data_IF_378231553934
#
_entry.id   IF_378231553934
#
_cell.length_a   1.000
_cell.length_b   1.000
_cell.length_c   1.000
_cell.angle_alpha   90.00
_cell.angle_beta   90.00
_cell.angle_gamma   90.00
#
_symmetry.space_group_name_H-M   'P 1'
#
loop_
_entity.id
_entity.type
_entity.pdbx_description
1 polymer ?
#
# COMPACT_ATOMS: atom_id res chain seq x y z
N UNK A 1 -1.23 -2.24 -48.65
CA UNK A 1 -0.21 -2.51 -47.84
C UNK A 1 -0.78 -4.32 -47.14
N UNK A 2 -1.95 -3.95 -47.02
CA UNK A 2 -2.36 -5.74 -45.77
C UNK A 2 -2.93 -6.44 -46.81
N UNK A 3 -2.97 -6.25 -48.43
CA UNK A 3 -3.64 -7.17 -49.28
C UNK A 3 -2.25 -8.68 -49.56
N UNK A 4 -1.01 -8.25 -49.49
CA UNK A 4 0.22 -9.11 -49.29
C UNK A 4 -0.06 -10.26 -48.63
N UNK A 5 -0.39 -9.91 -47.68
CA UNK A 5 -0.36 -11.50 -46.43
C UNK A 5 -1.43 -12.12 -46.36
N UNK A 6 -2.39 -12.07 -47.12
CA UNK A 6 -3.64 -13.49 -46.87
C UNK A 6 -3.78 -13.15 -45.38
N UNK A 7 -4.65 -11.97 -44.99
CA UNK A 7 -4.52 -12.04 -42.96
C UNK A 7 -6.24 -11.35 -43.58
N UNK A 8 -7.02 -12.37 -43.29
CA UNK A 8 -8.91 -11.54 -43.18
C UNK A 8 -8.68 -10.91 -42.32
N UNK A 9 -9.17 -9.70 -41.92
CA UNK A 9 -9.77 -8.51 -41.27
C UNK A 9 -11.00 -9.53 -40.54
N UNK A 10 -11.09 -9.86 -39.37
CA UNK A 10 -12.10 -10.60 -38.75
C UNK A 10 -12.88 -9.50 -38.26
N UNK A 11 -13.65 -8.96 -38.70
CA UNK A 11 -14.73 -7.64 -38.05
C UNK A 11 -14.85 -7.97 -36.57
N UNK A 12 -14.18 -6.84 -35.57
CA UNK A 12 -14.82 -7.34 -34.18
C UNK A 12 -16.29 -6.97 -34.28
N UNK A 13 -17.00 -7.89 -33.63
CA UNK A 13 -18.11 -8.04 -33.67
C UNK A 13 -18.49 -6.94 -32.28
N UNK A 14 -19.33 -5.85 -32.36
CA UNK A 14 -19.77 -5.29 -31.26
C UNK A 14 -20.20 -6.16 -30.02
N UNK A 15 -19.74 -5.22 -28.59
CA UNK A 15 -20.23 -6.34 -27.46
C UNK A 15 -21.78 -6.31 -27.64
N UNK A 16 -22.77 -6.67 -27.28
CA UNK A 16 -23.59 -6.96 -27.07
C UNK A 16 -24.14 -6.07 -25.69
N UNK A 17 -24.70 -4.75 -25.82
CA UNK A 17 -25.24 -4.16 -25.10
C UNK A 17 -26.47 -4.84 -24.72
N UNK A 18 -26.58 -4.92 -23.13
CA UNK A 18 -27.93 -5.55 -22.84
C UNK A 18 -28.28 -4.68 -21.72
N UNK A 19 -29.68 -3.99 -21.74
CA UNK A 19 -30.09 -3.15 -20.92
C UNK A 19 -30.39 -3.77 -19.40
N UNK A 20 -30.81 -3.02 -18.40
CA UNK A 20 -31.15 -3.66 -17.27
C UNK A 20 -32.63 -3.90 -17.51
N UNK A 21 -33.54 -4.09 -17.81
CA UNK A 21 -34.95 -4.41 -18.42
C UNK A 21 -35.10 -5.98 -18.77
N UNK A 22 -34.04 -6.15 -19.88
CA UNK A 22 -33.51 -7.39 -20.64
C UNK A 22 -33.06 -8.36 -19.80
N UNK A 23 -31.64 -8.09 -18.88
CA UNK A 23 -31.69 -8.85 -17.43
C UNK A 23 -33.08 -9.20 -16.97
N UNK A 24 -33.75 -8.68 -16.64
CA UNK A 24 -34.99 -8.70 -15.44
C UNK A 24 -35.85 -9.74 -16.36
N UNK A 25 -36.22 -9.34 -17.58
CA UNK A 25 -37.15 -10.31 -18.11
C UNK A 25 -36.16 -11.79 -18.56
N UNK A 26 -35.23 -11.63 -19.02
CA UNK A 26 -34.59 -13.32 -18.89
C UNK A 26 -34.45 -13.66 -17.77
N UNK A 27 -34.16 -13.17 -16.28
CA UNK A 27 -34.59 -13.69 -15.12
C UNK A 27 -35.83 -14.26 -14.78
N UNK A 28 -36.86 -13.20 -14.98
CA UNK A 28 -38.53 -13.95 -14.88
C UNK A 28 -38.70 -15.14 -16.10
N UNK A 29 -38.22 -15.38 -17.39
CA UNK A 29 -37.81 -16.59 -18.13
C UNK A 29 -37.24 -17.59 -17.91
N UNK A 30 -36.17 -17.63 -16.55
CA UNK A 30 -35.46 -18.31 -15.90
C UNK A 30 -34.33 -19.12 -16.83
N UNK A 31 -33.74 -17.87 -16.86
CA UNK A 31 -32.48 -17.49 -17.61
C UNK A 31 -31.46 -17.50 -16.69
N UNK A 32 -31.52 -18.40 -15.85
CA UNK A 32 -30.33 -18.69 -14.76
C UNK A 32 -29.04 -17.32 -14.86
N UNK A 33 -28.99 -16.68 -13.61
CA UNK A 33 -27.79 -15.89 -13.61
C UNK A 33 -26.68 -16.98 -13.69
N UNK A 34 -25.21 -16.84 -13.90
CA UNK A 34 -23.86 -17.81 -13.69
C UNK A 34 -23.34 -17.73 -12.77
N UNK A 35 -24.22 -17.11 -11.58
CA UNK A 35 -23.63 -17.04 -10.13
C UNK A 35 -24.73 -17.72 -9.27
N UNK A 36 -26.12 -18.27 -9.50
CA UNK A 36 -27.19 -18.76 -9.07
C UNK A 36 -26.79 -20.32 -9.38
N UNK A 37 -25.98 -21.23 -9.22
CA UNK A 37 -26.15 -22.51 -10.05
C UNK A 37 -27.18 -23.48 -9.03
N UNK A 38 -28.61 -23.75 -9.83
CA UNK A 38 -29.38 -24.94 -8.64
C UNK A 38 -29.01 -26.07 -8.54
N UNK A 39 -27.75 -26.48 -8.82
CA UNK A 39 -27.18 -27.88 -8.37
C UNK A 39 -26.14 -27.68 -7.02
N UNK A 40 -27.38 -28.72 -6.15
CA UNK A 40 -26.26 -28.45 -5.15
C UNK A 40 -25.55 -29.11 -5.05
N UNK A 41 -24.58 -28.23 -4.56
CA UNK A 41 -22.76 -27.79 -4.58
C UNK A 41 -22.01 -29.45 -4.35
N UNK A 42 -21.58 -30.12 -4.72
CA UNK A 42 -21.24 -31.12 -4.64
C UNK A 42 -21.12 -31.20 -3.35
N UNK A 43 -21.34 -32.14 -2.83
CA UNK A 43 -21.26 -32.41 -1.15
C UNK A 43 -19.97 -32.42 -0.93
N UNK A 44 -19.59 -31.41 0.19
CA UNK A 44 -17.92 -31.05 0.66
C UNK A 44 -17.20 -32.75 0.55
N UNK A 45 -16.44 -32.80 -0.40
CA UNK A 45 -15.82 -34.08 -0.67
C UNK A 45 -15.27 -34.17 1.07
N UNK A 46 -15.71 -35.29 1.67
CA UNK A 46 -14.77 -35.62 2.83
C UNK A 46 -13.60 -35.87 3.02
N UNK A 47 -12.94 -35.21 4.04
CA UNK A 47 -11.30 -35.17 4.13
C UNK A 47 -10.76 -36.24 3.80
N UNK A 48 -10.04 -36.05 2.93
CA UNK A 48 -8.75 -37.16 2.48
C UNK A 48 -7.90 -37.11 2.63
N UNK A 49 -7.25 -38.16 3.31
CA UNK A 49 -6.21 -38.41 3.60
C UNK A 49 -4.95 -38.66 2.72
N UNK A 50 -5.21 -37.96 1.64
CA UNK A 50 -4.80 -38.49 0.34
C UNK A 50 -3.31 -36.81 0.33
N UNK A 51 -2.05 -37.57 1.13
CA UNK A 51 -0.92 -36.96 0.70
C UNK A 51 -0.83 -35.29 0.14
N UNK A 52 -1.37 -35.70 -0.92
CA UNK A 52 -1.34 -34.45 -2.11
C UNK A 52 -2.35 -33.39 -2.19
N UNK A 53 -3.15 -33.60 -0.81
CA UNK A 53 -3.64 -31.98 -0.47
C UNK A 53 -3.00 -31.57 0.91
N UNK A 54 -2.54 -29.97 0.50
CA UNK A 54 -1.92 -29.31 1.11
C UNK A 54 -2.69 -29.33 3.02
N UNK A 55 -2.11 -29.99 3.67
CA UNK A 55 -2.80 -29.55 5.17
C UNK A 55 -2.58 -28.03 5.30
N UNK A 56 -3.50 -27.61 5.41
CA UNK A 56 -3.77 -25.85 6.09
C UNK A 56 -3.27 -26.12 7.72
N UNK A 57 -1.71 -25.99 7.09
CA UNK A 57 -0.75 -25.60 8.50
C UNK A 57 -1.39 -24.60 8.62
N UNK A 58 -1.93 -24.48 10.14
CA UNK A 58 -2.60 -23.43 10.69
C UNK A 58 -0.74 -22.77 11.15
N UNK A 59 -1.16 -21.53 10.75
CA UNK A 59 -0.17 -20.61 10.62
C UNK A 59 1.10 -20.03 11.42
N UNK A 60 0.98 -21.11 12.44
CA UNK A 60 1.36 -20.50 13.96
C UNK A 60 0.70 -19.61 14.61
N UNK A 61 1.50 -18.90 15.54
CA UNK A 61 0.86 -18.07 16.38
C UNK A 61 1.16 -16.78 15.37
N UNK A 62 -0.18 -16.23 15.46
CA UNK A 62 -0.16 -14.47 14.33
C UNK A 62 0.89 -13.67 14.83
N UNK A 63 1.47 -13.54 15.96
CA UNK A 63 1.81 -12.64 17.07
C UNK A 63 3.86 -12.99 16.90
N UNK A 64 3.42 -14.21 17.03
CA UNK A 64 5.32 -14.70 16.93
C UNK A 64 5.54 -14.22 15.15
N UNK A 65 4.18 -14.40 14.34
CA UNK A 65 4.79 -14.23 13.32
C UNK A 65 4.98 -12.93 12.33
N UNK A 66 3.96 -11.95 13.44
CA UNK A 66 4.29 -10.70 13.18
C UNK A 66 5.84 -10.18 13.67
N UNK A 67 6.29 -10.84 14.85
CA UNK A 67 7.54 -10.54 15.31
C UNK A 67 8.58 -11.02 14.84
N UNK A 68 8.44 -12.33 14.15
CA UNK A 68 9.82 -12.86 13.11
C UNK A 68 9.60 -11.97 11.91
N UNK A 69 8.32 -11.87 11.23
CA UNK A 69 8.33 -10.46 10.28
C UNK A 69 9.21 -9.22 10.19
N UNK A 70 8.78 -9.08 11.58
CA UNK A 70 9.48 -7.35 12.06
C UNK A 70 10.93 -7.70 11.94
N UNK A 71 11.71 -8.00 13.22
CA UNK A 71 12.60 -9.07 13.20
C UNK A 71 13.60 -9.02 11.86
N UNK A 72 12.89 -10.05 10.75
CA UNK A 72 13.42 -10.26 9.59
C UNK A 72 13.60 -8.90 8.87
N UNK A 73 12.73 -7.98 9.04
CA UNK A 73 13.51 -6.81 8.19
C UNK A 73 14.05 -5.77 8.85
N UNK A 74 14.09 -5.80 10.15
CA UNK A 74 15.34 -5.22 10.86
C UNK A 74 16.51 -5.43 10.35
N UNK A 75 16.53 -6.83 10.68
CA UNK A 75 18.12 -7.57 10.41
C UNK A 75 18.53 -6.97 8.99
N UNK A 76 17.57 -7.21 8.10
CA UNK A 76 17.88 -6.10 6.52
C UNK A 76 18.16 -4.76 6.51
N UNK A 77 17.41 -4.33 7.26
CA UNK A 77 17.86 -2.84 7.19
C UNK A 77 19.01 -2.52 8.06
N UNK A 78 19.52 -3.27 9.30
CA UNK A 78 20.83 -3.03 9.84
C UNK A 78 21.77 -3.31 8.68
N UNK A 79 21.90 -4.57 8.29
CA UNK A 79 22.78 -4.84 6.92
C UNK A 79 22.89 -3.78 5.68
N UNK A 80 22.23 -3.46 5.79
CA UNK A 80 21.63 -1.88 4.65
C UNK A 80 22.70 -1.10 5.30
N UNK A 81 22.52 -0.20 6.89
CA UNK A 81 22.53 0.42 7.44
C UNK A 81 24.62 0.21 7.02
N UNK A 82 24.68 -0.93 7.67
CA UNK A 82 26.37 -1.12 7.84
C UNK A 82 26.80 -1.43 6.37
N UNK A 83 26.26 -1.62 5.36
CA UNK A 83 26.53 -1.37 3.83
C UNK A 83 26.63 0.36 3.49
N UNK A 84 25.57 0.71 3.44
CA UNK A 84 26.00 2.29 3.38
C UNK A 84 27.04 2.53 4.39
N UNK A 85 27.63 2.60 5.60
CA UNK A 85 28.90 3.06 6.32
C UNK A 85 29.25 2.85 5.84
N UNK A 86 29.68 1.05 5.44
CA UNK A 86 31.02 0.76 4.34
C UNK A 86 31.26 1.81 3.36
N UNK A 87 30.58 1.93 2.33
CA UNK A 87 30.53 2.92 1.16
C UNK A 87 31.12 4.29 1.33
N UNK A 88 30.59 4.99 2.18
CA UNK A 88 30.64 6.21 2.87
C UNK A 88 32.16 6.25 3.33
N UNK A 89 32.60 5.19 4.46
CA UNK A 89 33.74 5.04 5.25
C UNK A 89 34.92 4.95 3.82
N UNK A 90 34.60 3.75 2.70
CA UNK A 90 36.02 3.85 1.65
C UNK A 90 35.66 4.98 0.96
N UNK A 91 34.86 5.67 0.80
CA UNK A 91 34.68 7.22 -0.40
C UNK A 91 35.35 8.08 0.66
N UNK A 92 35.23 8.39 1.99
CA UNK A 92 35.87 9.55 2.83
C UNK A 92 37.22 9.27 3.14
N UNK A 93 37.68 7.99 3.23
CA UNK A 93 38.97 7.20 3.42
C UNK A 93 39.92 7.36 1.83
N UNK A 94 39.26 7.62 0.59
CA UNK A 94 39.62 7.82 -0.84
C UNK A 94 40.18 9.70 -0.51
N UNK A 95 38.35 10.19 -0.47
CA UNK A 95 38.49 11.88 -0.30
C UNK A 95 39.69 12.48 0.30
N UNK A 96 39.67 11.64 1.62
CA UNK A 96 40.99 12.44 2.55
C UNK A 96 42.56 12.26 2.13
N UNK A 97 42.65 11.11 0.93
CA UNK A 97 44.17 11.54 0.36
C UNK A 97 44.43 12.36 -0.46
N UNK A 98 43.27 13.15 -0.85
CA UNK A 98 43.14 14.66 -1.69
C UNK A 98 43.01 15.65 -1.52
N UNK A 99 44.50 16.51 -2.04
CA UNK A 99 43.89 17.57 -0.92
C UNK A 99 42.91 18.81 -1.97
N UNK A 100 41.85 19.25 -0.94
CA UNK A 100 41.10 20.11 -0.78
C UNK A 100 41.15 21.02 -1.79
N UNK A 101 40.34 21.20 -3.44
CA UNK A 101 40.52 21.75 -4.14
C UNK A 101 41.44 21.91 -5.19
N UNK A 102 42.35 20.41 -5.21
CA UNK A 102 43.02 20.54 -6.53
C UNK A 102 42.44 20.76 -7.72
N UNK A 103 42.86 21.05 -8.61
CA UNK A 103 42.26 21.09 -10.05
C UNK A 103 42.90 19.37 -10.72
N UNK A 104 42.37 18.69 -11.32
CA UNK A 104 42.50 17.74 -12.37
C UNK A 104 43.60 18.17 -13.56
N UNK A 105 44.82 18.09 -13.52
CA UNK A 105 45.64 18.56 -14.30
C UNK A 105 45.30 17.59 -15.97
N UNK A 106 44.28 18.16 -17.23
CA UNK A 106 44.49 18.03 -18.09
C UNK A 106 45.75 17.80 -19.00
N UNK A 107 45.85 16.21 -19.09
CA UNK A 107 47.09 16.22 -20.22
C UNK A 107 48.61 15.60 -19.68
N UNK A 108 48.49 16.09 -18.13
CA UNK A 108 49.70 14.96 -17.64
C UNK A 108 49.48 13.59 -17.30
N UNK A 109 50.60 12.87 -16.81
CA UNK A 109 50.39 11.38 -16.47
C UNK A 109 49.48 11.48 -15.37
N UNK A 110 49.33 11.96 -14.33
CA UNK A 110 48.47 11.58 -13.13
C UNK A 110 47.25 11.66 -13.48
N UNK A 111 46.63 12.65 -14.66
CA UNK A 111 45.18 12.50 -14.60
C UNK A 111 44.12 11.93 -14.83
N UNK A 112 44.92 10.29 -15.24
CA UNK A 112 43.79 9.56 -15.66
C UNK A 112 43.68 8.69 -13.97
N UNK A 113 44.62 8.90 -13.08
CA UNK A 113 44.26 8.44 -11.76
C UNK A 113 43.04 9.55 -10.88
N UNK A 114 43.72 10.27 -11.33
CA UNK A 114 43.35 11.78 -10.54
C UNK A 114 41.45 11.83 -10.94
N UNK A 115 40.88 11.47 -12.41
CA UNK A 115 39.56 11.44 -13.03
C UNK A 115 39.14 9.79 -11.81
N UNK A 116 39.68 9.03 -12.30
CA UNK A 116 39.27 7.27 -11.65
C UNK A 116 39.31 7.76 -10.51
N UNK A 117 40.00 8.68 -9.70
CA UNK A 117 39.75 8.18 -8.02
C UNK A 117 38.22 9.16 -7.59
N UNK A 118 38.49 10.31 -8.58
CA UNK A 118 37.02 11.21 -8.26
C UNK A 118 36.14 10.24 -8.56
N UNK A 119 36.12 9.82 -9.93
CA UNK A 119 34.52 8.78 -10.28
C UNK A 119 34.60 7.86 -9.38
N UNK A 120 35.74 6.96 -8.57
CA UNK A 120 35.29 5.98 -7.66
C UNK A 120 34.40 6.26 -5.80
N UNK A 121 35.04 8.12 -5.76
CA UNK A 121 34.71 8.53 -4.68
C UNK A 121 33.06 8.94 -5.25
N UNK A 122 32.82 9.34 -6.25
CA UNK A 122 31.19 10.03 -6.39
C UNK A 122 30.51 8.98 -6.08
N UNK A 123 31.01 7.70 -6.97
CA UNK A 123 30.15 6.25 -7.52
C UNK A 123 29.85 5.77 -5.78
N UNK A 124 31.10 5.71 -4.82
CA UNK A 124 30.82 4.82 -3.68
C UNK A 124 29.93 5.97 -2.89
N UNK A 125 30.07 6.73 -3.26
CA UNK A 125 28.88 7.92 -2.00
C UNK A 125 27.21 7.80 -2.81
N UNK A 126 27.81 7.69 -4.13
CA UNK A 126 25.83 7.05 -4.55
C UNK A 126 25.72 6.20 -4.09
N UNK A 127 26.63 4.79 -3.35
CA UNK A 127 25.87 3.53 -3.48
C UNK A 127 25.52 3.53 -2.18
N UNK A 128 26.55 4.61 -1.15
CA UNK A 128 26.11 4.94 0.35
C UNK A 128 25.03 5.62 0.61
N UNK A 129 24.45 6.69 -0.41
CA UNK A 129 22.78 6.94 -0.27
C UNK A 129 22.09 6.08 -0.66
N UNK A 130 22.13 5.28 -1.50
CA UNK A 130 21.57 4.09 -2.13
C UNK A 130 20.67 3.09 -0.86
N UNK A 131 22.00 2.91 -0.10
CA UNK A 131 21.71 1.78 1.07
C UNK A 131 20.96 2.47 1.94
N UNK A 132 21.74 3.64 2.15
CA UNK A 132 20.79 4.23 3.42
C UNK A 132 19.46 4.97 3.26
N UNK A 133 18.92 5.21 2.30
CA UNK A 133 17.39 4.87 1.45
C UNK A 133 16.66 3.86 1.63
N UNK A 134 17.68 2.38 1.09
CA UNK A 134 16.96 1.20 1.51
C UNK A 134 16.81 0.79 2.67
N UNK A 135 17.53 1.43 3.72
CA UNK A 135 17.24 1.09 5.38
C UNK A 135 16.18 1.50 6.01
N UNK A 136 16.86 2.98 5.41
CA UNK A 136 15.22 3.62 5.66
C UNK A 136 14.09 3.28 5.59
N UNK A 137 13.84 2.41 4.03
CA UNK A 137 12.75 2.11 3.99
C UNK A 137 12.54 0.72 4.13
N UNK A 138 13.44 -0.04 4.69
CA UNK A 138 13.35 -1.31 5.31
C UNK A 138 12.71 -1.24 6.66
N UNK A 139 13.36 -0.17 7.55
CA UNK A 139 13.12 0.51 9.23
C UNK A 139 11.32 0.97 8.82
N UNK A 140 10.89 2.14 7.72
CA UNK A 140 9.62 2.49 7.45
C UNK A 140 8.22 0.66 7.61
N UNK A 141 9.05 -0.23 6.95
CA UNK A 141 8.35 -1.29 6.63
C UNK A 141 8.04 -2.21 7.79
N UNK A 142 9.29 -2.60 8.97
CA UNK A 142 9.58 -2.94 10.07
C UNK A 142 8.49 -2.26 11.06
N UNK A 143 8.64 -1.01 11.01
CA UNK A 143 7.20 -0.73 11.89
C UNK A 143 5.97 -0.26 11.41
N UNK A 144 5.70 -0.38 10.30
CA UNK A 144 4.35 -0.45 10.19
C UNK A 144 3.64 -2.38 10.31
N UNK A 145 4.27 -3.09 10.60
CA UNK A 145 4.39 -4.54 10.66
C UNK A 145 2.98 -4.81 11.55
N UNK A 146 1.95 -4.98 11.19
CA UNK A 146 0.43 -5.10 12.00
C UNK A 146 -0.49 -3.93 12.09
N UNK A 147 0.39 -2.49 11.74
CA UNK A 147 -0.54 -1.95 11.45
C UNK A 147 -1.21 -1.58 10.22
N UNK A 148 -1.17 -2.44 9.01
CA UNK A 148 -2.04 -2.47 8.08
C UNK A 148 -3.51 -3.30 7.74
N UNK A 149 -4.00 -2.50 8.64
CA UNK A 149 -5.60 -3.80 8.85
C UNK A 149 -5.80 -4.47 10.10
N UNK A 150 -6.62 -5.12 10.02
CA UNK A 150 -7.26 -5.92 10.79
C UNK A 150 -7.21 -7.39 9.90
N UNK A 151 -6.05 -8.41 10.86
CA UNK A 151 -5.76 -9.70 9.41
C UNK A 151 -6.92 -10.64 9.95
N UNK A 152 -6.84 -11.15 9.04
CA UNK A 152 -8.57 -12.29 9.60
C UNK A 152 -7.83 -13.63 10.10
N UNK A 153 -6.96 -13.62 10.47
CA UNK A 153 -5.98 -14.70 11.17
C UNK A 153 -5.76 -14.27 12.65
N UNK A 154 -5.88 -13.56 12.72
CA UNK A 154 -5.47 -12.35 14.60
C UNK A 154 -6.88 -13.36 15.26
N UNK A 155 -6.68 -14.12 16.76
CA UNK A 155 -7.59 -14.37 17.04
C UNK A 155 -8.59 -13.61 17.59
N UNK A 156 -8.38 -11.85 17.81
CA UNK A 156 -9.17 -10.60 18.03
C UNK A 156 -9.57 -10.07 17.12
N UNK A 157 -9.65 -10.83 16.29
CA UNK A 157 -9.74 -10.23 14.14
C UNK A 157 -11.42 -9.12 14.49
N UNK A 158 -12.89 -10.28 14.70
CA UNK A 158 -13.68 -9.96 15.27
C UNK A 158 -14.23 -9.13 16.70
N UNK A 159 -13.33 -8.54 17.92
CA UNK A 159 -13.38 -7.98 18.46
C UNK A 159 -12.74 -6.27 17.98
N UNK A 160 -11.95 -6.06 17.10
CA UNK A 160 -11.39 -5.44 16.33
C UNK A 160 -11.96 -4.89 15.26
N UNK A 161 -12.40 -5.24 14.68
CA UNK A 161 -13.46 -5.22 13.38
C UNK A 161 -15.01 -4.67 14.23
N UNK A 162 -15.20 -5.16 15.26
CA UNK A 162 -16.41 -4.63 15.96
C UNK A 162 -16.57 -3.30 16.40
N UNK A 163 -15.24 -2.58 17.10
CA UNK A 163 -14.75 -1.34 17.44
C UNK A 163 -14.38 -0.70 16.56
N UNK A 164 -14.11 -1.01 15.21
CA UNK A 164 -13.62 0.18 14.26
C UNK A 164 -15.25 0.16 13.80
N UNK A 165 -16.02 -0.73 14.09
CA UNK A 165 -17.25 -0.46 13.01
C UNK A 165 -18.19 0.66 13.84
N UNK A 166 -18.09 0.15 14.88
CA UNK A 166 -18.79 0.98 16.09
C UNK A 166 -18.16 2.68 15.70
N UNK A 167 -16.97 2.50 15.78
CA UNK A 167 -16.41 4.06 15.81
C UNK A 167 -16.82 4.51 14.15
N UNK A 168 -16.51 4.14 13.36
CA UNK A 168 -17.23 4.52 12.10
C UNK A 168 -19.06 4.88 12.09
N UNK A 169 -19.75 4.74 12.57
CA UNK A 169 -21.10 4.46 12.84
C UNK A 169 -21.30 5.81 13.41
N UNK A 170 -20.49 5.90 14.51
CA UNK A 170 -20.65 7.26 15.71
C UNK A 170 -20.24 8.36 14.77
N UNK A 171 -19.09 8.26 13.90
CA UNK A 171 -18.96 9.24 13.30
C UNK A 171 -19.79 9.29 11.82
N UNK A 172 -20.19 8.85 11.46
CA UNK A 172 -21.58 8.72 10.56
C UNK A 172 -22.34 9.80 10.94
N UNK A 173 -23.20 9.23 12.44
CA UNK A 173 -24.19 9.71 12.66
C UNK A 173 -24.04 11.47 13.16
N UNK A 174 -22.51 11.38 14.05
CA UNK A 174 -22.24 13.13 14.18
C UNK A 174 -21.96 13.78 13.01
N UNK A 175 -21.41 13.17 11.28
CA UNK A 175 -21.63 14.00 10.06
C UNK A 175 -23.19 14.35 10.08
N UNK A 176 -24.08 13.03 9.96
CA UNK A 176 -25.74 13.29 9.63
C UNK A 176 -26.34 14.21 10.15
N UNK A 177 -25.95 14.58 11.62
CA UNK A 177 -26.16 16.19 12.56
C UNK A 177 -25.84 17.19 12.04
N UNK A 178 -24.67 17.19 11.86
CA UNK A 178 -23.92 18.24 11.36
C UNK A 178 -24.33 18.66 10.09
N UNK A 179 -24.49 17.46 9.28
CA UNK A 179 -24.66 18.03 7.72
C UNK A 179 -26.42 18.70 7.97
N UNK A 180 -27.33 18.35 8.78
CA UNK A 180 -29.09 18.51 8.83
C UNK A 180 -28.87 20.12 9.62
N UNK A 181 -27.81 20.56 10.00
CA UNK A 181 -27.66 22.27 11.25
C UNK A 181 -27.08 22.49 9.66
N UNK A 182 -26.05 22.21 9.04
CA UNK A 182 -25.38 22.99 7.74
C UNK A 182 -26.68 23.34 6.92
N UNK A 183 -27.08 22.30 6.68
CA UNK A 183 -28.76 22.88 5.11
C UNK A 183 -29.68 23.26 6.00
N UNK A 184 -29.94 23.95 7.34
CA UNK A 184 -30.91 24.32 7.83
C UNK A 184 -30.88 26.34 7.19
N UNK A 185 -32.02 26.25 6.73
CA UNK A 185 -32.18 27.74 6.18
C UNK A 185 -32.49 28.83 7.55
N UNK A 186 -32.73 28.66 8.42
CA UNK A 186 -33.22 29.53 9.58
C UNK A 186 -32.23 29.56 10.88
N UNK A 187 -30.84 28.94 10.41
CA UNK A 187 -29.66 29.29 11.26
C UNK A 187 -28.68 30.18 10.78
N UNK A 188 -28.16 31.09 11.35
CA UNK A 188 -26.52 31.94 11.26
C UNK A 188 -25.90 30.68 11.15
N UNK A 189 -24.66 31.14 10.42
CA UNK A 189 -23.16 30.95 10.38
C UNK A 189 -22.75 30.73 11.76
N UNK A 190 -23.05 31.82 12.56
CA UNK A 190 -22.58 31.74 13.87
C UNK A 190 -23.32 30.66 14.99
N UNK A 191 -24.63 31.05 14.67
CA UNK A 191 -25.25 29.92 15.67
C UNK A 191 -24.96 28.42 15.18
N UNK A 192 -24.92 28.23 13.77
CA UNK A 192 -24.37 26.85 13.41
C UNK A 192 -22.67 26.23 13.94
N UNK A 193 -21.97 26.81 14.08
CA UNK A 193 -20.51 27.38 14.76
C UNK A 193 -20.50 26.73 15.95
N UNK A 194 -21.97 27.47 17.08
CA UNK A 194 -22.07 27.23 18.36
C UNK A 194 -22.76 25.69 18.45
N UNK A 195 -23.40 25.35 17.46
CA UNK A 195 -24.22 24.22 17.93
C UNK A 195 -23.33 22.96 17.59
N UNK A 196 -22.12 23.04 16.84
CA UNK A 196 -21.20 22.21 16.24
C UNK A 196 -20.47 21.87 17.49
N UNK A 197 -19.63 23.24 18.63
CA UNK A 197 -18.97 23.04 19.15
C UNK A 197 -19.61 22.57 20.51
N UNK A 198 -20.76 23.16 20.68
CA UNK A 198 -21.05 22.50 22.12
C UNK A 198 -21.87 21.05 22.06
N UNK A 199 -22.27 20.30 21.16
CA UNK A 199 -22.97 19.51 20.59
C UNK A 199 -22.19 18.71 20.21
N UNK A 200 -21.42 18.27 19.18
CA UNK A 200 -20.34 17.48 19.09
C UNK A 200 -18.52 17.71 19.28
N UNK A 201 -18.47 18.64 20.19
CA UNK A 201 -17.20 18.85 20.47
C UNK A 201 -16.11 19.10 19.55
N UNK A 202 -16.61 19.98 18.16
CA UNK A 202 -15.70 20.14 17.18
C UNK A 202 -14.88 21.54 17.82
N UNK A 203 -13.43 21.63 17.04
CA UNK A 203 -13.14 23.37 16.95
C UNK A 203 -13.36 23.78 16.14
N UNK A 204 -13.44 25.11 16.83
CA UNK A 204 -13.87 26.10 15.94
C UNK A 204 -13.19 26.70 14.36
N UNK A 205 -12.07 26.03 14.27
CA UNK A 205 -11.54 25.99 13.09
C UNK A 205 -12.07 25.23 12.26
N UNK A 206 -12.59 23.60 12.44
CA UNK A 206 -13.40 23.02 12.06
C UNK A 206 -14.63 22.78 11.50
N UNK A 207 -15.36 23.56 12.32
CA UNK A 207 -16.68 24.04 12.51
C UNK A 207 -17.02 24.90 11.07
N UNK A 208 -15.80 25.86 11.11
CA UNK A 208 -15.82 26.74 10.31
C UNK A 208 -15.59 26.28 8.79
N UNK A 209 -14.55 25.30 8.29
CA UNK A 209 -14.31 24.87 7.03
C UNK A 209 -15.57 23.77 6.98
N UNK A 210 -16.54 23.67 7.63
CA UNK A 210 -17.66 22.79 7.40
C UNK A 210 -18.36 23.55 6.77
N UNK A 211 -18.75 24.94 7.08
CA UNK A 211 -19.88 25.58 6.05
C UNK A 211 -19.11 26.34 5.07
#
# INVERSE_FOLDING_TARGET
>A
YLAAYKIRVIEKLAKIRVTYADVKNALEQGYISPLNHDQKQPEPTPPSDDVTSRKVVSLGDYQDRLESKRERLEARAEKANAESNRYYTASKSRASMIPFGQPILVGHHSEKRARRDADRIFNDMGKSVAAARKAERLEERAANVGRNGIASDDPEAIQKLKEKLAGLERSQETMKAINKVIRSKHMTDADKIEYMTQTHNLTEEKAKGLL
#
